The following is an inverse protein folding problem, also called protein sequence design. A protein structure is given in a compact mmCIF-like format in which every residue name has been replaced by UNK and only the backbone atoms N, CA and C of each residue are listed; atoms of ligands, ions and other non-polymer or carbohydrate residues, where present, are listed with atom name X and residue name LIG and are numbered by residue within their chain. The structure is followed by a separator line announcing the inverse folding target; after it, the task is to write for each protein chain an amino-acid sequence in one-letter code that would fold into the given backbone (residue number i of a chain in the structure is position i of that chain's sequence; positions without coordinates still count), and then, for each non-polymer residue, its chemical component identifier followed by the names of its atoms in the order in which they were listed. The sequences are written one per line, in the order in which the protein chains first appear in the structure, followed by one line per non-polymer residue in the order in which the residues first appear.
data_IF_755722164405
#
_entry.id   IF_755722164405
#
_cell.length_a   1.000
_cell.length_b   1.000
_cell.length_c   1.000
_cell.angle_alpha   90.00
_cell.angle_beta   90.00
_cell.angle_gamma   90.00
#
_symmetry.space_group_name_H-M   'P 1'
#
loop_
_entity.id
_entity.type
_entity.pdbx_description
1 polymer ?
#
# COMPACT_ATOMS: atom_id res chain seq x y z
N UNK A 1 -13.44 -2.77 27.93
CA UNK A 1 -12.89 -1.69 27.70
C UNK A 1 -11.30 -2.12 27.43
N UNK A 2 -11.30 -2.25 26.05
CA UNK A 2 -9.63 -2.75 25.80
C UNK A 2 -8.42 -1.69 26.00
N UNK A 3 -7.51 -1.92 26.85
CA UNK A 3 -6.68 -0.55 27.29
C UNK A 3 -5.83 -0.14 25.68
N UNK A 4 -6.54 0.52 25.28
CA UNK A 4 -5.53 0.96 23.51
C UNK A 4 -3.78 1.64 24.73
N UNK A 5 -3.34 0.90 25.03
CA UNK A 5 -1.64 0.87 25.91
C UNK A 5 -0.98 2.24 24.56
N UNK A 6 -1.49 2.33 23.51
CA UNK A 6 -0.72 3.00 22.41
C UNK A 6 -1.32 3.97 21.43
N UNK A 7 -1.46 5.01 21.77
CA UNK A 7 -1.90 5.85 20.47
C UNK A 7 -1.30 6.18 19.83
N UNK A 8 -2.69 5.68 18.15
CA UNK A 8 -2.23 5.87 17.29
C UNK A 8 -1.35 6.51 16.58
N UNK A 9 -1.22 8.27 17.26
CA UNK A 9 -0.21 8.92 16.50
C UNK A 9 1.28 8.03 16.69
N UNK A 10 1.99 7.74 18.00
CA UNK A 10 2.82 6.52 18.05
C UNK A 10 3.00 5.30 17.60
N UNK A 11 2.19 4.80 17.39
CA UNK A 11 2.06 3.31 16.04
C UNK A 11 2.53 3.95 14.94
N UNK A 12 1.81 5.04 14.41
CA UNK A 12 2.10 5.24 13.43
C UNK A 12 4.25 6.09 13.02
N UNK A 13 4.21 6.77 14.17
CA UNK A 13 5.78 7.18 14.06
C UNK A 13 6.73 5.74 14.21
N UNK A 14 6.09 4.95 15.21
CA UNK A 14 6.44 3.71 15.19
C UNK A 14 7.38 2.88 13.97
N UNK A 15 5.57 2.16 12.73
CA UNK A 15 5.80 2.21 11.66
C UNK A 15 6.65 3.07 10.64
N UNK A 16 6.86 4.18 10.59
CA UNK A 16 7.61 4.82 9.93
C UNK A 16 9.24 4.85 10.65
N UNK A 17 9.39 4.69 11.47
CA UNK A 17 10.54 4.43 12.10
C UNK A 17 11.41 3.01 11.86
N UNK A 18 10.11 1.98 11.52
CA UNK A 18 10.73 0.58 11.38
C UNK A 18 10.59 1.02 9.88
N UNK A 19 10.19 1.01 8.97
CA UNK A 19 10.10 1.40 7.80
C UNK A 19 11.88 2.16 7.46
N UNK A 20 12.26 3.27 8.05
CA UNK A 20 13.43 3.88 7.49
C UNK A 20 14.27 3.10 7.99
N UNK A 21 14.08 2.49 8.84
CA UNK A 21 15.20 1.49 9.85
C UNK A 21 15.90 0.07 9.00
N UNK A 22 14.81 -0.15 8.52
CA UNK A 22 14.85 -1.08 6.94
C UNK A 22 15.89 -0.81 6.57
N UNK A 23 16.12 -0.10 5.80
CA UNK A 23 16.98 0.41 5.09
C UNK A 23 18.37 1.24 5.49
N UNK A 24 17.92 1.54 6.38
CA UNK A 24 19.45 2.08 7.00
C UNK A 24 19.88 0.99 7.72
N UNK A 25 19.58 -0.09 8.54
CA UNK A 25 20.19 -1.10 9.17
C UNK A 25 20.53 -2.49 7.85
N UNK A 26 19.73 -2.30 6.95
CA UNK A 26 19.96 -3.72 5.88
C UNK A 26 21.37 -2.77 5.31
N UNK A 27 21.78 -1.56 4.80
CA UNK A 27 23.12 -0.94 4.43
C UNK A 27 24.68 -0.99 5.64
N UNK A 28 24.04 -0.34 6.74
CA UNK A 28 25.50 -0.77 7.89
C UNK A 28 25.83 -2.48 8.01
N UNK A 29 24.49 -3.10 8.08
CA UNK A 29 24.73 -4.61 7.93
C UNK A 29 25.98 -5.21 6.91
N UNK A 30 25.09 -4.81 5.46
CA UNK A 30 25.96 -4.47 4.30
C UNK A 30 27.87 -4.14 4.55
N UNK A 31 27.70 -2.91 4.95
CA UNK A 31 29.22 -2.21 4.80
C UNK A 31 29.83 -3.23 6.06
N UNK A 32 28.99 -3.61 7.29
CA UNK A 32 29.52 -4.16 8.49
C UNK A 32 29.98 -5.39 8.03
N UNK A 33 29.47 -6.20 7.08
CA UNK A 33 29.91 -7.54 6.44
C UNK A 33 31.18 -7.69 5.55
N UNK A 34 30.98 -6.67 4.37
CA UNK A 34 32.08 -6.17 3.69
C UNK A 34 33.59 -6.01 4.46
N UNK A 35 33.30 -4.83 5.27
CA UNK A 35 35.14 -4.58 5.99
C UNK A 35 35.21 -5.72 6.71
N UNK A 36 34.55 -6.53 7.26
CA UNK A 36 35.13 -7.08 8.78
C UNK A 36 35.41 -8.49 7.97
N UNK A 37 34.40 -9.00 7.03
CA UNK A 37 34.48 -10.59 6.90
C UNK A 37 34.69 -10.56 5.17
N UNK A 38 33.34 -11.29 4.36
CA UNK A 38 33.19 -11.19 2.69
C UNK A 38 31.91 -10.37 2.39
N UNK A 39 32.09 -10.06 1.35
CA UNK A 39 30.64 -9.41 0.71
C UNK A 39 29.56 -10.48 0.60
N UNK A 40 29.62 -11.67 0.53
CA UNK A 40 28.80 -12.47 0.43
C UNK A 40 28.33 -12.41 2.39
N UNK A 41 28.91 -12.43 3.29
CA UNK A 41 28.30 -12.66 4.27
C UNK A 41 27.21 -11.02 4.87
N UNK A 42 28.34 -10.14 4.03
CA UNK A 42 27.65 -8.58 4.34
C UNK A 42 26.02 -8.66 3.70
N UNK A 43 26.57 -9.11 2.38
CA UNK A 43 24.65 -9.25 1.64
C UNK A 43 23.54 -10.14 2.44
N UNK A 44 24.00 -11.14 3.04
CA UNK A 44 23.29 -11.90 3.82
C UNK A 44 22.79 -11.15 5.09
N UNK A 45 23.76 -10.65 5.94
CA UNK A 45 23.17 -9.75 7.23
C UNK A 45 22.46 -8.92 6.71
N UNK A 46 22.39 -8.12 5.56
CA UNK A 46 21.73 -6.91 4.99
C UNK A 46 19.93 -7.74 4.64
N UNK A 47 20.15 -8.94 4.03
CA UNK A 47 18.88 -9.51 3.62
C UNK A 47 18.07 -9.14 5.17
N UNK A 48 18.69 -10.13 5.64
CA UNK A 48 18.17 -10.93 7.38
C UNK A 48 17.65 -9.16 7.88
N UNK A 49 18.08 -8.28 8.30
CA UNK A 49 17.81 -7.24 8.30
C UNK A 49 17.10 -6.33 8.07
N UNK A 50 16.45 -6.40 6.40
CA UNK A 50 15.95 -6.27 5.69
C UNK A 50 14.68 -6.91 6.13
N UNK A 51 14.88 -7.76 5.89
CA UNK A 51 13.30 -8.92 5.99
C UNK A 51 12.84 -8.35 7.84
N UNK A 52 13.81 -8.90 8.62
CA UNK A 52 13.62 -8.58 10.06
C UNK A 52 12.47 -7.19 9.94
N UNK A 53 13.61 -6.12 9.70
CA UNK A 53 12.57 -5.00 9.76
C UNK A 53 11.51 -4.70 8.95
N UNK A 54 11.39 -5.31 7.52
CA UNK A 54 10.47 -5.27 7.03
C UNK A 54 8.64 -5.75 7.59
N UNK A 55 9.07 -6.97 8.24
CA UNK A 55 8.48 -8.00 9.40
C UNK A 55 7.79 -6.88 10.11
N UNK A 56 8.46 -6.23 11.02
CA UNK A 56 8.60 -5.34 12.25
C UNK A 56 7.57 -4.11 11.74
N UNK A 57 7.64 -3.50 10.82
CA UNK A 57 7.21 -2.82 9.76
C UNK A 57 5.68 -3.25 9.47
N UNK A 58 5.31 -4.07 8.74
CA UNK A 58 4.42 -4.76 8.48
C UNK A 58 3.32 -4.98 10.15
N UNK A 59 4.05 -5.80 10.65
CA UNK A 59 2.73 -5.60 12.10
C UNK A 59 2.93 -4.67 12.79
N UNK A 60 3.32 -3.69 12.62
CA UNK A 60 2.84 -2.05 13.32
C UNK A 60 1.96 -1.50 12.29
N UNK A 61 2.10 -1.69 10.90
CA UNK A 61 1.47 -0.80 10.19
C UNK A 61 -0.45 -2.19 10.50
N UNK A 62 -0.47 -3.32 10.53
CA UNK A 62 -1.08 -3.92 11.30
C UNK A 62 -2.13 -3.18 12.23
N UNK A 63 -1.15 -2.95 13.34
CA UNK A 63 -1.99 -2.66 14.05
C UNK A 63 -2.06 -1.07 14.53
N UNK A 64 -2.14 -0.52 13.44
CA UNK A 64 -2.45 0.81 13.28
C UNK A 64 -4.47 1.06 12.75
N UNK A 65 -4.98 1.72 13.74
CA UNK A 65 -6.31 1.76 13.80
C UNK A 65 -6.89 2.53 12.63
N UNK A 66 -6.47 3.78 12.48
CA UNK A 66 -6.84 4.31 11.45
C UNK A 66 -6.06 4.44 10.28
N UNK A 67 -5.96 3.80 9.77
CA UNK A 67 -4.93 3.88 8.01
C UNK A 67 -4.87 5.39 7.07
N UNK A 68 -3.96 5.76 6.99
CA UNK A 68 -4.39 7.19 5.87
C UNK A 68 -3.59 6.35 4.51
N UNK A 69 -3.84 6.91 3.56
CA UNK A 69 -3.86 6.59 2.17
C UNK A 69 -2.31 6.79 1.97
N UNK A 70 -1.52 7.13 2.83
CA UNK A 70 0.20 7.52 2.23
C UNK A 70 0.27 6.01 3.20
N UNK A 71 0.09 5.47 4.36
CA UNK A 71 0.55 4.35 5.20
C UNK A 71 0.23 2.64 4.10
N UNK A 72 -1.06 3.28 3.59
CA UNK A 72 -1.39 2.07 2.30
C UNK A 72 -0.54 1.93 1.66
N UNK A 73 0.69 3.08 0.71
CA UNK A 73 1.16 2.80 0.05
C UNK A 73 2.46 2.52 0.24
N UNK A 74 3.07 3.21 1.56
CA UNK A 74 4.25 2.97 1.85
C UNK A 74 5.36 1.78 1.80
N UNK A 75 4.53 -0.19 2.01
CA UNK A 75 4.54 -0.78 1.31
C UNK A 75 5.45 -1.04 -0.07
N UNK A 76 4.63 -0.88 -1.01
CA UNK A 76 4.69 -0.81 -2.35
C UNK A 76 6.13 0.35 -2.83
N UNK A 77 5.86 1.55 -2.12
CA UNK A 77 7.34 2.28 -2.49
C UNK A 77 8.37 1.87 -1.41
N UNK A 78 8.00 1.09 -0.28
CA UNK A 78 9.62 0.46 0.38
C UNK A 78 10.24 -0.53 -0.75
N UNK A 79 8.77 -1.28 -1.39
CA UNK A 79 9.66 -2.25 -2.88
C UNK A 79 10.17 -1.51 -4.16
N UNK A 80 9.60 -0.30 -4.38
CA UNK A 80 9.76 0.52 -5.46
C UNK A 80 11.28 0.64 -4.92
N UNK A 81 11.51 1.26 -3.80
CA UNK A 81 12.91 1.52 -3.86
C UNK A 81 13.97 0.83 -3.79
N UNK A 82 13.88 -0.47 -3.15
CA UNK A 82 14.61 -2.15 -2.99
C UNK A 82 14.78 -2.28 -4.62
N UNK A 83 13.65 -2.09 -5.56
CA UNK A 83 14.24 -2.93 -6.72
C UNK A 83 15.08 -1.65 -7.88
N UNK A 84 15.14 -0.45 -6.96
CA UNK A 84 15.82 1.02 -7.67
C UNK A 84 17.27 0.81 -7.24
N UNK A 85 17.15 0.44 -5.58
CA UNK A 85 18.98 -0.04 -5.30
C UNK A 85 19.41 -0.87 -6.17
N UNK A 86 20.84 -0.61 -6.19
CA UNK A 86 21.45 -1.86 -6.90
C UNK A 86 22.03 -3.07 -6.32
N UNK A 87 21.32 -4.18 -7.52
CA UNK A 87 20.96 -5.42 -6.61
C UNK A 87 22.07 -6.16 -5.81
N UNK A 88 21.43 -6.09 -4.56
CA UNK A 88 22.42 -6.80 -3.34
C UNK A 88 22.57 -8.09 -3.73
N UNK A 89 21.54 -8.45 -4.21
CA UNK A 89 21.88 -10.16 -4.44
C UNK A 89 22.18 -10.43 -5.91
N UNK A 90 22.90 -11.32 -6.00
CA UNK A 90 23.02 -12.30 -7.77
C UNK A 90 21.53 -12.83 -8.12
N UNK A 91 20.62 -11.85 -9.07
CA UNK A 91 19.59 -12.74 -10.07
C UNK A 91 18.32 -12.13 -9.05
N UNK A 92 17.25 -12.11 -10.54
CA UNK A 92 16.32 -11.61 -10.27
C UNK A 92 14.98 -12.11 -9.39
N UNK A 93 15.49 -12.88 -8.66
CA UNK A 93 14.18 -13.45 -7.76
C UNK A 93 14.14 -12.69 -6.59
N UNK A 94 15.09 -12.00 -5.51
CA UNK A 94 15.22 -11.22 -4.87
C UNK A 94 14.50 -10.03 -5.04
N UNK A 95 14.49 -9.13 -6.30
CA UNK A 95 13.13 -7.90 -6.31
C UNK A 95 11.96 -8.71 -7.11
N UNK A 96 11.78 -9.64 -7.41
CA UNK A 96 10.39 -10.23 -7.61
C UNK A 96 9.78 -11.10 -6.36
N UNK A 97 10.24 -10.92 -5.41
CA UNK A 97 10.20 -11.48 -3.81
C UNK A 97 9.38 -10.04 -2.95
N UNK A 98 10.64 -9.31 -2.94
CA UNK A 98 10.28 -7.74 -2.45
C UNK A 98 9.20 -7.49 -3.12
N UNK A 99 8.95 -7.05 -4.22
CA UNK A 99 7.72 -6.67 -5.04
C UNK A 99 6.37 -7.22 -4.22
N UNK A 100 6.40 -8.52 -4.54
CA UNK A 100 5.20 -9.58 -4.50
C UNK A 100 4.95 -9.57 -3.00
N UNK A 101 5.83 -9.20 -1.81
CA UNK A 101 5.56 -8.84 -0.69
C UNK A 101 5.07 -7.79 -0.17
N UNK A 102 5.55 -6.69 -0.51
CA UNK A 102 5.59 -5.13 -0.72
C UNK A 102 4.04 -4.71 -1.17
N UNK A 103 3.76 -5.24 -2.14
CA UNK A 103 2.35 -5.65 -3.44
C UNK A 103 1.37 -6.17 -2.49
N UNK A 104 1.17 -7.20 -1.56
CA UNK A 104 0.50 -8.13 -1.00
C UNK A 104 0.39 -7.40 0.08
N UNK A 105 1.42 -6.72 0.70
CA UNK A 105 1.43 -6.44 1.83
C UNK A 105 0.36 -4.52 2.34
N UNK A 106 0.16 -3.71 0.73
CA UNK A 106 0.09 -2.84 0.69
C UNK A 106 -1.68 -3.08 0.15
N UNK A 107 -1.86 -4.03 -0.45
CA UNK A 107 -3.09 -4.31 -1.14
C UNK A 107 -3.97 -5.25 -0.07
N UNK A 108 -3.06 -5.54 1.35
CA UNK A 108 -3.57 -5.83 2.56
C UNK A 108 -4.31 -5.32 3.10
N UNK A 109 -3.63 -3.85 3.35
CA UNK A 109 -4.20 -2.71 3.70
C UNK A 109 -4.62 -1.98 3.48
N UNK A 110 -5.03 -1.82 1.85
CA UNK A 110 -5.74 -1.59 1.16
C UNK A 110 -7.68 -1.80 1.52
N UNK A 111 -7.59 -3.56 1.69
CA UNK A 111 -8.73 -4.04 1.97
C UNK A 111 -9.36 -3.44 3.13
N UNK A 112 -8.04 -3.67 4.25
CA UNK A 112 -8.69 -3.09 5.48
C UNK A 112 -9.20 -1.71 5.50
N UNK A 113 -8.66 -0.94 4.89
CA UNK A 113 -9.25 0.58 4.47
C UNK A 113 -10.27 0.47 4.07
N UNK A 114 -10.69 0.11 2.77
CA UNK A 114 -12.34 -0.19 2.49
C UNK A 114 -13.09 -1.70 2.39
N UNK A 115 -13.33 -2.13 3.51
CA UNK A 115 -13.83 -2.76 3.46
C UNK A 115 -15.07 -3.18 2.54
N UNK A 116 -15.74 -2.20 2.07
CA UNK A 116 -17.53 -2.72 1.16
C UNK A 116 -16.58 -2.82 -0.47
N UNK A 117 -14.78 -2.57 -0.33
CA UNK A 117 -14.72 -3.04 -1.76
C UNK A 117 -15.05 -4.71 -2.98
N UNK A 118 -15.15 -4.98 -3.46
CA UNK A 118 -15.63 -6.01 -3.64
C UNK A 118 -14.49 -7.39 -3.89
N UNK A 119 -14.19 -8.28 -2.96
CA UNK A 119 -13.47 -9.01 -3.03
C UNK A 119 -13.04 -10.04 -3.94
N UNK A 120 -13.52 -9.97 -4.80
CA UNK A 120 -13.24 -10.87 -6.17
C UNK A 120 -12.27 -9.93 -7.12
N UNK A 121 -11.75 -8.60 -6.49
CA UNK A 121 -10.43 -7.66 -7.31
C UNK A 121 -9.69 -7.95 -6.68
N UNK A 122 -9.39 -9.17 -5.94
CA UNK A 122 -8.35 -9.93 -5.20
C UNK A 122 -7.51 -10.77 -6.07
N UNK A 123 -8.43 -11.32 -6.85
CA UNK A 123 -8.11 -12.40 -7.73
C UNK A 123 -6.82 -11.75 -9.04
N UNK A 124 -7.40 -10.62 -9.66
CA UNK A 124 -6.78 -10.70 -11.02
C UNK A 124 -5.58 -9.80 -10.39
N UNK A 125 -5.57 -9.00 -9.34
CA UNK A 125 -4.32 -8.57 -8.62
C UNK A 125 -3.13 -9.45 -7.85
N UNK A 126 -4.07 -10.67 -7.42
CA UNK A 126 -2.92 -11.42 -6.73
C UNK A 126 -2.33 -12.53 -8.42
N UNK A 127 -3.41 -12.52 -9.16
CA UNK A 127 -2.80 -13.19 -10.52
C UNK A 127 -1.54 -12.22 -11.07
N UNK A 128 -1.71 -11.21 -11.34
CA UNK A 128 -0.82 -9.84 -11.90
C UNK A 128 0.07 -10.31 -11.04
N UNK A 129 0.44 -10.25 -9.49
CA UNK A 129 1.83 -10.19 -8.95
C UNK A 129 2.62 -11.59 -8.99
N UNK A 130 1.92 -12.59 -8.74
CA UNK A 130 1.64 -14.33 -9.26
C UNK A 130 2.48 -14.52 -10.29
N UNK A 131 2.05 -14.01 -11.28
CA UNK A 131 2.44 -13.56 -13.02
C UNK A 131 3.70 -12.71 -13.01
N UNK A 132 4.09 -11.74 -11.98
CA UNK A 132 5.45 -11.19 -12.31
C UNK A 132 6.40 -11.75 -11.70
N UNK A 133 5.90 -13.14 -10.70
CA UNK A 133 7.29 -14.15 -10.35
C UNK A 133 7.40 -14.87 -10.88
N UNK A 134 6.27 -15.57 -11.86
CA UNK A 134 6.23 -16.66 -13.01
C UNK A 134 6.73 -16.10 -14.18
N UNK A 135 6.37 -14.77 -14.56
CA UNK A 135 6.95 -14.14 -15.67
C UNK A 135 8.17 -13.17 -15.65
N UNK A 136 8.88 -12.90 -14.74
CA UNK A 136 10.47 -12.60 -14.96
C UNK A 136 11.08 -13.66 -15.12
N UNK A 137 10.41 -15.18 -15.76
CA UNK A 137 11.39 -15.97 -16.21
C UNK A 137 11.05 -15.89 -18.02
N UNK A 138 10.16 -15.08 -18.29
CA UNK A 138 9.88 -14.55 -19.81
C UNK A 138 9.98 -13.22 -20.02
N UNK A 139 11.39 -13.38 -20.90
CA UNK A 139 11.77 -11.83 -21.41
C UNK A 139 10.66 -11.34 -22.60
N UNK A 140 10.39 -10.05 -22.09
CA UNK A 140 9.72 -9.74 -23.71
C UNK A 140 8.41 -8.45 -22.98
N UNK A 141 7.92 -7.76 -23.83
CA UNK A 141 7.59 -6.84 -23.55
C UNK A 141 5.82 -6.71 -23.20
N UNK A 142 5.62 -8.24 -22.78
CA UNK A 142 4.02 -8.95 -22.42
C UNK A 142 3.45 -8.32 -21.13
N UNK A 143 4.77 -8.19 -20.38
CA UNK A 143 4.60 -8.24 -18.54
C UNK A 143 4.50 -6.46 -18.42
N UNK A 144 5.14 -5.80 -19.47
CA UNK A 144 4.80 -4.37 -18.54
C UNK A 144 3.26 -3.60 -19.43
N UNK A 145 3.30 -4.49 -20.50
CA UNK A 145 1.26 -4.59 -21.05
C UNK A 145 0.44 -4.62 -20.11
N UNK A 146 0.63 -6.21 -19.74
CA UNK A 146 -0.39 -6.82 -18.54
C UNK A 146 -0.10 -6.29 -17.13
N UNK A 147 0.80 -5.63 -16.51
CA UNK A 147 0.63 -4.66 -15.33
C UNK A 147 -0.27 -3.24 -15.83
N UNK A 148 0.28 -3.05 -16.97
CA UNK A 148 -0.29 -1.30 -17.14
C UNK A 148 -1.74 -1.77 -17.31
N UNK A 149 -2.44 -3.03 -17.97
CA UNK A 149 -3.63 -2.60 -18.57
C UNK A 149 -4.60 -3.07 -16.75
N UNK A 150 -4.12 -4.04 -15.43
CA UNK A 150 -4.31 -3.83 -14.45
C UNK A 150 -4.73 -2.56 -13.77
N UNK A 151 -3.02 -1.76 -13.82
CA UNK A 151 -3.15 -0.82 -13.03
C UNK A 151 -4.28 0.40 -13.74
N UNK A 152 -4.51 -0.01 -14.97
CA UNK A 152 -5.72 1.36 -15.92
C UNK A 152 -6.80 0.66 -15.39
N UNK A 153 -7.18 -0.61 -15.34
CA UNK A 153 -8.45 -1.03 -14.77
C UNK A 153 -9.27 -0.72 -13.88
N UNK A 154 -7.72 -0.80 -12.35
CA UNK A 154 -7.83 -0.24 -10.99
C UNK A 154 -8.09 1.42 -10.96
N UNK A 155 -7.77 2.09 -12.17
CA UNK A 155 -7.51 3.48 -11.62
C UNK A 155 -8.78 3.74 -12.34
N UNK A 156 -9.65 3.46 -13.23
CA UNK A 156 -10.85 3.79 -13.98
C UNK A 156 -11.77 3.28 -13.13
N UNK A 157 -11.72 1.94 -12.28
CA UNK A 157 -12.76 1.75 -11.77
C UNK A 157 -12.80 2.54 -10.35
N UNK A 158 -11.54 3.17 -9.69
CA UNK A 158 -11.81 3.91 -8.53
C UNK A 158 -12.05 5.09 -8.46
N UNK A 159 -11.78 5.56 -10.05
CA UNK A 159 -12.75 7.13 -10.52
C UNK A 159 -14.16 6.96 -10.61
N UNK A 160 -14.44 5.82 -11.14
CA UNK A 160 -16.04 5.45 -11.56
C UNK A 160 -16.85 5.55 -10.20
N UNK A 161 -16.16 4.99 -9.43
CA UNK A 161 -16.64 4.99 -7.78
C UNK A 161 -16.42 6.27 -6.72
N UNK A 162 -15.44 7.17 -7.42
CA UNK A 162 -15.77 8.46 -6.62
C UNK A 162 -16.63 9.50 -6.99
N UNK A 163 -17.03 9.19 -8.54
CA UNK A 163 -17.85 10.15 -9.28
C UNK A 163 -19.22 9.58 -8.67
N UNK A 164 -19.76 8.54 -8.42
CA UNK A 164 -21.00 7.85 -8.10
C UNK A 164 -21.09 8.76 -6.83
N UNK A 165 -19.79 8.18 -5.84
CA UNK A 165 -20.38 8.64 -4.46
C UNK A 165 -20.68 10.58 -4.35
N UNK A 166 -20.13 11.44 -5.09
CA UNK A 166 -20.21 12.86 -5.36
C UNK A 166 -21.25 13.05 -5.76
N UNK A 167 -21.75 12.07 -7.09
CA UNK A 167 -23.26 12.73 -7.45
C UNK A 167 -24.40 12.44 -6.25
N UNK A 168 -24.05 11.60 -5.85
CA UNK A 168 -25.58 10.96 -4.56
C UNK A 168 -25.51 12.19 -3.94
N UNK A 169 -24.25 12.82 -3.10
CA UNK A 169 -24.21 13.90 -1.85
C UNK A 169 -24.51 15.30 -2.31
N UNK A 170 -24.36 15.66 -4.14
CA UNK A 170 -24.93 16.62 -4.74
C UNK A 170 -26.37 16.79 -4.86
N UNK A 171 -27.13 15.51 -4.86
CA UNK A 171 -28.41 15.41 -5.30
C UNK A 171 -29.18 15.41 -4.15
N UNK A 172 -28.35 14.82 -2.73
CA UNK A 172 -29.03 15.07 -1.67
C UNK A 172 -28.94 16.48 -0.75
N UNK A 173 -27.84 17.20 -1.19
CA UNK A 173 -27.77 18.16 -0.83
C UNK A 173 -28.57 19.54 -1.47
N UNK A 174 -28.77 19.14 -2.64
CA UNK A 174 -30.11 19.87 -3.55
C UNK A 174 -31.46 19.80 -3.54
N UNK A 175 -31.50 18.34 -2.55
CA UNK A 175 -32.85 18.19 -2.02
C UNK A 175 -33.04 18.86 -1.01
N UNK A 176 -32.60 19.05 0.08
CA UNK A 176 -32.81 19.80 1.53
C UNK A 176 -32.68 20.60 1.30
N UNK A 177 -32.32 21.71 0.25
CA UNK A 177 -32.81 23.15 -0.06
C UNK A 177 -33.91 23.83 -0.73
N UNK A 178 -34.29 22.13 -1.69
CA UNK A 178 -35.57 22.66 -2.00
C UNK A 178 -36.98 22.70 -1.67
N UNK A 179 -36.60 21.70 0.10
CA UNK A 179 -37.39 21.19 0.77
C UNK A 179 -37.58 22.38 2.27
N UNK A 180 -36.37 23.53 2.01
CA UNK A 180 -36.20 24.11 3.13
C UNK A 180 -37.19 25.61 2.26
N UNK A 181 -36.94 25.80 0.86
CA UNK A 181 -37.43 26.78 0.45
C UNK A 181 -38.90 26.67 0.27
N UNK A 182 -39.58 25.37 0.04
CA UNK A 182 -40.95 25.47 -0.26
C UNK A 182 -41.36 25.29 1.31
N UNK A 183 -41.04 25.32 2.43
CA UNK A 183 -41.28 25.73 3.62
C UNK A 183 -41.40 27.06 4.14
N UNK A 184 -40.56 27.62 3.21
CA UNK A 184 -40.28 29.49 3.72
C UNK A 184 -41.42 29.70 2.48
N UNK A 185 -41.75 29.56 1.34
CA UNK A 185 -42.87 29.99 1.00
C UNK A 185 -44.17 29.50 1.22
N UNK A 186 -44.63 28.47 2.16
CA UNK A 186 -45.87 28.65 2.48
C UNK A 186 -46.32 29.39 3.63
N UNK A 187 -44.86 29.71 4.32
CA UNK A 187 -45.30 31.13 5.48
C UNK A 187 -45.64 31.89 5.11
N UNK A 188 -45.13 32.50 4.17
CA UNK A 188 -45.70 34.06 3.43
C UNK A 188 -46.81 33.80 3.18
N UNK A 189 -47.44 33.22 2.87
CA UNK A 189 -48.79 33.56 2.39
C UNK A 189 -49.60 32.99 3.45
N UNK A 190 -49.53 33.24 5.01
CA UNK A 190 -50.38 33.26 5.97
C UNK A 190 -50.41 34.10 6.68
N UNK A 191 -49.75 35.37 6.11
CA UNK A 191 -50.23 37.03 7.01
C UNK A 191 -51.21 37.33 5.98
#
# INVERSE_FOLDING_TARGET
MKEQIMSDAKKTRLSTFFFVSMFIFSCVGLAIGWIGWDFRTGAMVSIVMFAVFFLLFGIALVAIEDLSWFHVSLPMLGGLIYTVMPDFLPGPIDDAIVMSSTAILSFALWVRKQPETPKWIIFPLLTAGLYTLVGGLIPGPVDELLVTAIASGVSIYGTRQYRISSDINDESDSNDRRVIDASHSNLSDVE
#
